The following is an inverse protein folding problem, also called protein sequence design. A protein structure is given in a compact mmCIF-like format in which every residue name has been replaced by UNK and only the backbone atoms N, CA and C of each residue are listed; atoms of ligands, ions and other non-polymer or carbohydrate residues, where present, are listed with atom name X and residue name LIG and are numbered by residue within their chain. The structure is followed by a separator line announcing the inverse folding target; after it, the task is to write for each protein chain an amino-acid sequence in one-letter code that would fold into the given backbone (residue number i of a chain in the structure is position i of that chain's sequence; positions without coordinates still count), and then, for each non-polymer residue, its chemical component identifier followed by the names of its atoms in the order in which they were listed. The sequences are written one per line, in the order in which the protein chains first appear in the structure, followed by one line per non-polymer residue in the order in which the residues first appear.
data_IF_793874641184
#
_entry.id   IF_793874641184
#
_cell.length_a   1.000
_cell.length_b   1.000
_cell.length_c   1.000
_cell.angle_alpha   90.00
_cell.angle_beta   90.00
_cell.angle_gamma   90.00
#
_symmetry.space_group_name_H-M   'P 1'
#
loop_
_entity.id
_entity.type
_entity.pdbx_description
1 polymer ?
#
# COMPACT_ATOMS: atom_id res chain seq x y z
N UNK A 1 0.34 60.30 -7.68
CA UNK A 1 -0.49 59.72 -9.31
C UNK A 1 0.29 58.50 -9.05
N UNK A 2 -1.11 57.27 -8.48
CA UNK A 2 -0.64 55.94 -8.16
C UNK A 2 -0.25 54.81 -9.21
N UNK A 3 1.03 54.58 -9.24
CA UNK A 3 1.44 53.26 -10.10
C UNK A 3 0.85 51.89 -10.03
N UNK A 4 0.15 51.90 -11.43
CA UNK A 4 -0.32 50.45 -11.41
C UNK A 4 0.71 49.70 -11.45
N UNK A 5 0.08 48.41 -10.65
CA UNK A 5 0.53 46.81 -11.07
C UNK A 5 0.37 45.76 -9.87
N UNK A 6 -0.89 45.42 -9.90
CA UNK A 6 -0.08 43.80 -9.21
C UNK A 6 -1.54 42.51 -9.54
N UNK A 7 -0.91 41.75 -10.34
CA UNK A 7 -1.54 40.57 -11.36
C UNK A 7 -1.99 39.77 -10.47
N UNK A 8 -3.22 39.25 -11.46
CA UNK A 8 -4.09 38.44 -11.61
C UNK A 8 -3.43 36.59 -11.78
N UNK A 9 -3.18 35.90 -10.12
CA UNK A 9 -2.95 34.93 -10.76
C UNK A 9 -4.13 34.02 -9.80
N UNK A 10 -4.80 33.35 -9.99
CA UNK A 10 -6.31 32.76 -9.97
C UNK A 10 -5.91 31.69 -10.21
N UNK A 11 -5.32 30.85 -9.11
CA UNK A 11 -4.90 29.63 -9.38
C UNK A 11 -5.42 28.51 -9.98
N UNK A 12 -4.73 28.07 -11.22
CA UNK A 12 -5.32 26.98 -12.22
C UNK A 12 -5.73 25.38 -11.01
N UNK A 13 -6.74 25.27 -10.58
CA UNK A 13 -6.96 24.27 -9.98
C UNK A 13 -7.37 23.48 -11.21
N UNK A 14 -5.92 22.52 -11.31
CA UNK A 14 -5.78 21.55 -12.32
C UNK A 14 -6.51 19.85 -11.21
N UNK A 15 -7.72 20.02 -11.48
CA UNK A 15 -8.08 18.02 -11.47
C UNK A 15 -7.48 17.58 -12.40
N UNK A 16 -6.66 16.68 -11.39
CA UNK A 16 -5.72 15.36 -11.63
C UNK A 16 -6.72 14.97 -12.09
N UNK A 17 -7.21 14.25 -13.17
CA UNK A 17 -8.09 13.31 -13.61
C UNK A 17 -7.74 11.84 -12.83
N UNK A 18 -8.35 10.94 -12.15
CA UNK A 18 -7.67 10.05 -11.03
C UNK A 18 -8.13 9.21 -12.63
N UNK A 19 -6.62 9.10 -13.32
CA UNK A 19 -6.02 7.84 -13.80
C UNK A 19 -5.87 6.37 -13.19
N UNK A 20 -7.07 5.63 -13.27
CA UNK A 20 -6.83 3.98 -12.40
C UNK A 20 -5.73 3.63 -13.12
N UNK A 21 -4.34 3.77 -13.02
CA UNK A 21 -2.85 3.46 -13.10
C UNK A 21 -2.80 2.28 -12.41
N UNK A 22 -2.52 1.05 -12.88
CA UNK A 22 -1.97 0.11 -11.38
C UNK A 22 -0.76 1.04 -11.30
N UNK A 23 -0.14 -0.10 -9.74
CA UNK A 23 0.69 0.29 -8.94
C UNK A 23 1.88 0.12 -10.14
N UNK A 24 2.91 1.21 -9.90
CA UNK A 24 4.44 1.06 -10.28
C UNK A 24 5.39 0.84 -9.70
N UNK A 25 6.57 0.32 -9.83
CA UNK A 25 8.05 0.22 -9.39
C UNK A 25 8.61 1.53 -8.79
N UNK A 26 8.66 1.55 -7.80
CA UNK A 26 9.21 3.16 -7.30
C UNK A 26 8.12 4.21 -7.00
N UNK A 27 6.87 3.89 -7.20
CA UNK A 27 5.78 4.57 -6.80
C UNK A 27 6.05 4.33 -4.50
N UNK A 28 5.14 5.67 -4.18
CA UNK A 28 4.71 5.85 -2.91
C UNK A 28 3.51 5.11 -2.68
N UNK A 29 3.56 4.51 -2.22
CA UNK A 29 2.28 4.09 -1.52
C UNK A 29 1.58 4.02 -0.03
N UNK A 30 0.10 4.24 0.09
CA UNK A 30 -0.29 4.66 1.67
C UNK A 30 -1.31 3.51 2.17
N UNK A 31 -1.50 3.11 3.29
CA UNK A 31 -1.81 2.12 3.55
C UNK A 31 -3.46 2.53 3.87
N UNK A 32 -4.63 2.15 3.15
CA UNK A 32 -5.86 2.53 3.24
C UNK A 32 -6.86 2.53 4.47
N UNK A 33 -6.47 1.31 5.00
CA UNK A 33 -7.15 0.68 5.86
C UNK A 33 -6.25 -0.18 6.21
N UNK A 34 -6.16 -0.78 7.52
CA UNK A 34 -5.60 -2.02 8.85
C UNK A 34 -5.73 -3.05 7.86
N UNK A 35 -4.94 -3.74 7.55
CA UNK A 35 -4.43 -4.97 6.66
C UNK A 35 -3.62 -6.16 6.92
N UNK A 36 -3.44 -7.27 6.87
CA UNK A 36 -2.22 -8.13 6.95
C UNK A 36 -1.54 -8.29 5.78
N UNK A 37 -0.04 -8.07 5.34
CA UNK A 37 0.95 -8.44 4.99
C UNK A 37 1.69 -10.25 5.34
N UNK A 38 2.39 -10.34 4.47
CA UNK A 38 3.33 -11.58 4.15
C UNK A 38 4.63 -11.06 4.18
N UNK A 39 5.71 -12.19 4.95
CA UNK A 39 7.05 -11.30 4.48
C UNK A 39 7.82 -12.74 3.32
N UNK A 40 6.60 -13.38 2.89
CA UNK A 40 7.38 -14.37 1.41
C UNK A 40 6.10 -14.39 0.78
N UNK A 41 5.96 -14.55 -0.62
CA UNK A 41 4.75 -15.02 -1.40
C UNK A 41 4.48 -16.57 -1.30
N UNK A 42 5.26 -17.43 -0.32
CA UNK A 42 4.68 -18.25 0.10
C UNK A 42 3.49 -18.64 1.29
N UNK A 43 4.01 -17.34 2.14
CA UNK A 43 2.94 -16.90 2.89
C UNK A 43 2.23 -15.87 2.62
N UNK A 44 1.96 -15.59 1.35
CA UNK A 44 1.05 -14.69 1.22
C UNK A 44 -0.21 -15.77 1.01
N UNK A 45 0.43 -17.08 -0.40
CA UNK A 45 -0.19 -17.62 -0.35
C UNK A 45 -1.26 -19.11 0.71
N UNK A 46 -0.34 -18.97 1.60
CA UNK A 46 -0.74 -19.56 2.83
C UNK A 46 -1.59 -18.55 4.02
N UNK A 47 -1.64 -17.92 3.44
CA UNK A 47 -2.22 -16.97 4.39
C UNK A 47 -3.86 -16.83 4.11
N UNK A 48 -4.08 -16.54 2.60
CA UNK A 48 -5.05 -16.42 1.82
C UNK A 48 -5.81 -17.56 2.09
N UNK A 49 -5.09 -18.63 1.90
CA UNK A 49 -6.26 -20.07 2.32
C UNK A 49 -6.61 -20.13 3.59
N UNK A 50 -6.01 -19.32 4.44
CA UNK A 50 -6.33 -19.60 6.24
C UNK A 50 -7.16 -18.43 6.13
N UNK A 51 -7.28 -17.25 5.49
CA UNK A 51 -8.39 -16.24 5.82
C UNK A 51 -10.01 -16.61 5.38
N UNK A 52 -9.34 -17.36 4.08
CA UNK A 52 -10.63 -17.85 3.46
C UNK A 52 -11.09 -19.15 3.99
N UNK A 53 -10.79 -19.82 4.74
CA UNK A 53 -10.97 -20.89 5.66
C UNK A 53 -11.37 -20.43 6.79
N UNK A 54 -11.15 -19.24 7.63
CA UNK A 54 -11.13 -18.38 8.66
C UNK A 54 -10.71 -19.45 9.92
N UNK A 55 -9.63 -19.78 9.28
CA UNK A 55 -8.81 -20.51 10.27
C UNK A 55 -8.02 -19.64 10.65
N UNK A 56 -8.59 -18.88 12.25
CA UNK A 56 -7.68 -18.46 13.11
C UNK A 56 -6.09 -18.52 14.37
N UNK A 57 -6.35 -19.97 14.18
CA UNK A 57 -5.30 -20.50 15.29
C UNK A 57 -4.45 -21.19 13.81
N UNK A 58 -4.42 -21.08 12.36
CA UNK A 58 -2.99 -21.13 11.91
C UNK A 58 -2.50 -19.99 11.65
N UNK A 59 -3.57 -18.80 11.24
CA UNK A 59 -3.23 -17.40 11.42
C UNK A 59 -2.22 -16.94 12.46
N UNK A 60 -2.39 -17.14 13.81
CA UNK A 60 -1.78 -17.25 14.77
C UNK A 60 -0.60 -17.48 15.11
N UNK A 61 -0.44 -18.57 14.54
CA UNK A 61 0.86 -19.46 14.22
C UNK A 61 1.72 -19.03 12.89
N UNK A 62 0.84 -18.55 11.99
CA UNK A 62 2.01 -17.56 10.86
C UNK A 62 2.70 -16.43 11.67
N UNK A 63 1.64 -15.92 12.27
CA UNK A 63 2.22 -14.44 12.83
C UNK A 63 3.31 -14.78 14.03
N UNK A 64 3.57 -15.65 14.47
CA UNK A 64 4.21 -16.49 15.87
C UNK A 64 5.55 -16.64 14.81
N UNK A 65 5.55 -16.92 13.53
CA UNK A 65 6.54 -17.52 12.96
C UNK A 65 7.46 -15.88 11.95
N UNK A 66 6.76 -14.99 12.55
CA UNK A 66 6.81 -13.43 11.62
C UNK A 66 6.59 -13.56 10.00
N UNK A 67 5.92 -14.68 9.71
CA UNK A 67 5.14 -14.73 8.36
C UNK A 67 4.27 -14.11 8.09
N UNK A 68 3.92 -13.57 8.49
CA UNK A 68 2.88 -12.23 8.57
C UNK A 68 2.86 -11.27 9.64
N UNK A 69 2.07 -10.15 9.55
CA UNK A 69 1.68 -9.27 10.16
C UNK A 69 0.92 -7.99 9.92
N UNK A 70 0.92 -7.21 10.72
CA UNK A 70 -0.21 -6.03 10.45
C UNK A 70 0.43 -5.13 9.93
N UNK A 71 -0.19 -4.21 8.96
CA UNK A 71 -0.01 -2.87 8.49
C UNK A 71 -1.27 -1.91 9.31
N UNK A 72 -0.85 -0.99 10.16
CA UNK A 72 -2.30 -0.05 10.02
C UNK A 72 -2.11 1.13 9.32
N UNK A 73 -3.29 1.79 9.30
CA UNK A 73 -3.96 3.06 8.00
C UNK A 73 -3.01 3.99 8.55
N UNK A 74 -2.24 4.29 7.24
CA UNK A 74 -1.10 5.72 6.93
C UNK A 74 -0.10 5.07 7.27
N UNK A 75 0.05 3.87 7.32
CA UNK A 75 1.71 2.96 6.72
C UNK A 75 1.66 3.45 5.66
N UNK A 76 3.15 3.98 4.94
CA UNK A 76 3.50 4.28 4.08
C UNK A 76 4.91 2.81 3.33
N UNK A 77 5.06 2.66 2.46
CA UNK A 77 5.80 2.40 1.67
C UNK A 77 6.27 2.90 0.01
N UNK A 78 7.33 1.83 -0.56
CA UNK A 78 7.55 2.07 -1.85
C UNK A 78 7.76 0.86 -3.00
N UNK A 79 6.82 0.54 -3.62
CA UNK A 79 6.48 -0.78 -4.44
C UNK A 79 7.43 -1.03 -5.08
N UNK A 80 8.23 -2.45 -4.83
CA UNK A 80 9.13 -2.49 -5.01
C UNK A 80 9.16 -3.66 -6.16
N UNK A 81 7.82 -4.32 -5.80
CA UNK A 81 7.53 -5.55 -7.57
C UNK A 81 5.50 -5.30 -7.36
N UNK A 82 4.73 -5.59 -8.13
CA UNK A 82 3.56 -5.86 -8.50
C UNK A 82 3.24 -7.14 -9.23
N UNK A 83 2.61 -7.42 -8.92
CA UNK A 83 1.58 -8.90 -9.54
C UNK A 83 0.29 -9.04 -9.19
N UNK A 84 -0.65 -9.72 -9.57
CA UNK A 84 -1.96 -9.81 -10.00
C UNK A 84 -2.70 -10.30 -8.35
N UNK A 85 -3.34 -9.09 -7.84
CA UNK A 85 -4.51 -8.77 -6.61
C UNK A 85 -2.83 -8.40 -5.21
N UNK A 86 -1.93 -8.68 -5.72
CA UNK A 86 -0.80 -8.25 -4.58
C UNK A 86 0.40 -7.56 -5.35
N UNK A 87 0.87 -6.65 -4.15
CA UNK A 87 2.12 -5.79 -4.44
C UNK A 87 2.73 -5.65 -3.19
N UNK A 88 3.97 -5.94 -3.78
CA UNK A 88 4.75 -6.08 -2.66
C UNK A 88 5.70 -4.60 -2.58
N UNK A 89 6.42 -4.41 -1.14
CA UNK A 89 6.17 -2.95 -0.65
C UNK A 89 7.44 -2.98 0.24
N UNK A 90 8.30 -2.04 0.17
CA UNK A 90 9.46 -1.66 1.02
C UNK A 90 8.88 -0.42 2.00
N UNK A 91 8.89 -1.19 3.39
CA UNK A 91 8.33 -0.59 4.77
C UNK A 91 9.36 0.72 4.82
N UNK A 92 9.32 1.64 5.78
CA UNK A 92 10.34 2.87 6.07
C UNK A 92 11.50 2.33 6.98
N UNK A 93 11.42 1.06 7.69
CA UNK A 93 11.98 0.10 8.51
C UNK A 93 13.19 -0.86 7.28
N UNK A 94 12.77 -1.01 5.71
CA UNK A 94 13.77 -1.56 5.16
C UNK A 94 12.79 -2.98 4.74
N UNK A 95 12.02 -3.27 5.23
CA UNK A 95 11.22 -4.77 5.27
C UNK A 95 10.63 -4.48 4.19
N UNK A 96 10.64 -5.49 3.29
CA UNK A 96 9.63 -6.02 2.14
C UNK A 96 8.92 -6.71 2.32
N UNK A 97 7.31 -6.81 2.09
CA UNK A 97 6.41 -7.08 2.19
C UNK A 97 5.27 -7.40 1.19
N UNK A 98 4.80 -8.51 0.92
CA UNK A 98 3.87 -8.50 0.08
C UNK A 98 1.84 -8.20 1.05
N UNK A 99 1.71 -7.53 0.08
CA UNK A 99 -0.12 -6.61 0.45
C UNK A 99 -0.69 -6.80 -0.49
N UNK A 100 -2.15 -7.11 -0.09
CA UNK A 100 -3.42 -6.97 -0.86
C UNK A 100 -3.63 -5.33 -1.91
N UNK A 101 -3.38 -5.69 -3.17
CA UNK A 101 -3.31 -4.41 -3.96
C UNK A 101 -4.55 -3.13 -3.33
N UNK A 102 -5.93 -3.96 -2.87
CA UNK A 102 -7.14 -2.73 -2.55
C UNK A 102 -6.89 -2.29 -1.35
N UNK A 103 -5.45 -2.61 -0.68
CA UNK A 103 -5.36 -1.69 0.61
C UNK A 103 -4.13 -0.43 0.74
N UNK A 104 -4.03 -0.49 -0.67
CA UNK A 104 -3.14 0.27 -1.18
C UNK A 104 -4.00 1.70 -1.96
N UNK A 105 -2.91 2.94 -1.72
CA UNK A 105 -3.57 4.00 -2.98
C UNK A 105 -1.77 4.74 -2.75
#
# INVERSE_FOLDING_TARGET
MKKLFLAFFAILTLSACSCSGGFKHGQQVTVSERCIYASSEGAYDEMTKYCNRRDEAALERMDSRGEIGILYRGDTGVVTEVDFAKVKIRLQDGKEVWVANDFLK
#
